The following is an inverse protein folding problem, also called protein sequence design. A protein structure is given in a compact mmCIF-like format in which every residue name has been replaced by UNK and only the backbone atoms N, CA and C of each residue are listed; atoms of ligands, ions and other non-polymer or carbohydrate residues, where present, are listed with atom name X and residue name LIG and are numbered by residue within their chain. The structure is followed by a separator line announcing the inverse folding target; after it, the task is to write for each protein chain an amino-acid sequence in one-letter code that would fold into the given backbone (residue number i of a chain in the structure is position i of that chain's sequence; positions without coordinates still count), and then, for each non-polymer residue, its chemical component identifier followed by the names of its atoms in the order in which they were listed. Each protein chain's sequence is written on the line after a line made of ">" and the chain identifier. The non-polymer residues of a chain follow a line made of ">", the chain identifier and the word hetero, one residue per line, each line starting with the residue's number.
data_IF_360733807556
#
_entry.id   IF_360733807556
#
_cell.length_a   1.000
_cell.length_b   1.000
_cell.length_c   1.000
_cell.angle_alpha   90.00
_cell.angle_beta   90.00
_cell.angle_gamma   90.00
#
_symmetry.space_group_name_H-M   'P 1'
#
loop_
_entity.id
_entity.type
_entity.pdbx_description
1 polymer ?
#
# COMPACT_ATOMS: atom_id res chain seq x y z
N UNK A 1 -9.52 -3.67 -11.25
CA UNK A 1 -9.65 -2.41 -11.06
C UNK A 1 -10.44 -1.82 -9.52
N UNK A 2 -11.07 -0.84 -9.35
CA UNK A 2 -11.01 -0.27 -7.40
C UNK A 2 -12.28 -1.59 -7.20
N UNK A 3 -13.49 -2.40 -8.40
CA UNK A 3 -14.19 -2.43 -7.74
C UNK A 3 -13.89 -4.25 -7.55
N UNK A 4 -12.63 -4.75 -7.95
CA UNK A 4 -12.43 -5.80 -7.36
C UNK A 4 -11.00 -5.78 -6.91
N UNK A 5 -10.62 -4.84 -6.43
CA UNK A 5 -9.55 -4.90 -5.29
C UNK A 5 -9.65 -3.91 -3.77
N UNK A 6 -9.15 -3.58 -2.97
CA UNK A 6 -9.47 -3.15 -1.92
C UNK A 6 -10.29 -1.85 -1.87
N UNK A 7 -9.79 -1.19 -2.90
CA UNK A 7 -10.27 0.09 -2.98
C UNK A 7 -10.11 0.97 -2.11
N UNK A 8 -8.88 0.92 -1.26
CA UNK A 8 -8.49 2.04 -0.31
C UNK A 8 -8.29 3.61 -1.00
N UNK A 9 -7.56 3.47 -2.42
CA UNK A 9 -6.80 4.51 -2.63
C UNK A 9 -7.35 4.57 -4.24
N UNK A 10 -7.74 5.93 -4.53
CA UNK A 10 -7.62 6.26 -6.77
C UNK A 10 -6.77 6.80 -6.97
N UNK A 11 -5.52 6.31 -7.84
CA UNK A 11 -4.82 6.91 -8.33
C UNK A 11 -5.52 7.23 -9.74
N UNK A 12 -5.01 8.29 -10.48
CA UNK A 12 -4.93 9.48 -11.76
C UNK A 12 -5.54 8.41 -12.54
N UNK A 13 -6.06 8.92 -13.43
CA UNK A 13 -6.76 8.15 -14.88
C UNK A 13 -5.66 8.48 -15.87
N UNK A 14 -4.81 7.96 -16.27
CA UNK A 14 -3.90 8.30 -17.32
C UNK A 14 -4.12 7.90 -18.65
N UNK A 15 -5.00 6.45 -18.60
CA UNK A 15 -4.64 5.65 -20.28
C UNK A 15 -6.45 5.17 -19.94
N UNK A 16 -6.91 5.26 -20.87
CA UNK A 16 -8.10 3.60 -21.11
C UNK A 16 -7.40 2.56 -21.15
N UNK A 17 -8.01 1.46 -20.27
CA UNK A 17 -7.29 0.26 -20.51
C UNK A 17 -7.74 -1.30 -21.39
N UNK A 18 -8.97 -0.29 -22.24
CA UNK A 18 -9.13 -1.03 -23.48
C UNK A 18 -10.15 -0.14 -24.47
N UNK A 19 -10.35 -0.55 -25.67
CA UNK A 19 -11.32 0.16 -26.65
C UNK A 19 -12.74 -0.18 -26.47
N UNK A 20 -12.53 -1.98 -25.66
CA UNK A 20 -14.10 -3.09 -26.22
C UNK A 20 -14.41 -2.99 -24.38
N UNK A 21 -13.90 -2.31 -23.16
CA UNK A 21 -14.87 -1.75 -22.29
C UNK A 21 -14.82 -0.67 -22.01
N UNK A 22 -15.66 0.06 -21.81
CA UNK A 22 -15.99 1.39 -21.67
C UNK A 22 -15.65 1.59 -19.89
N UNK A 23 -15.17 2.56 -19.74
CA UNK A 23 -14.63 2.77 -18.51
C UNK A 23 -13.81 1.89 -17.18
N UNK A 24 -12.92 1.14 -18.27
CA UNK A 24 -11.56 0.05 -17.72
C UNK A 24 -10.65 1.26 -17.71
N UNK A 25 -9.76 1.54 -16.62
CA UNK A 25 -8.31 2.40 -16.62
C UNK A 25 -7.57 1.43 -15.49
N UNK A 26 -6.51 1.35 -16.80
CA UNK A 26 -5.30 0.14 -15.72
C UNK A 26 -4.36 1.27 -15.25
N UNK A 27 -3.49 0.75 -14.40
CA UNK A 27 -2.40 1.26 -13.80
C UNK A 27 -1.24 1.88 -14.17
N UNK A 28 -1.20 1.85 -15.58
CA UNK A 28 -0.15 1.75 -16.66
C UNK A 28 0.72 2.60 -16.35
N UNK A 29 1.16 3.70 -15.07
CA UNK A 29 1.82 4.53 -14.55
C UNK A 29 3.00 3.72 -13.90
N UNK A 30 2.49 2.75 -12.54
CA UNK A 30 2.83 1.81 -11.64
C UNK A 30 3.14 1.00 -12.78
N UNK A 31 2.56 0.01 -13.79
CA UNK A 31 3.17 -0.87 -14.31
C UNK A 31 4.15 -0.39 -15.29
N UNK A 32 4.56 0.70 -15.93
CA UNK A 32 5.53 1.49 -16.95
C UNK A 32 7.10 1.62 -15.31
N UNK A 33 6.94 1.75 -14.07
CA UNK A 33 7.65 1.86 -13.42
C UNK A 33 8.40 0.51 -12.77
N UNK A 34 7.58 -0.54 -12.94
CA UNK A 34 7.64 -1.86 -12.71
C UNK A 34 8.50 -2.71 -13.83
N UNK A 35 8.42 -2.08 -14.80
CA UNK A 35 8.82 -2.07 -16.47
C UNK A 35 10.76 -1.90 -16.29
N UNK A 36 10.50 -0.68 -16.26
CA UNK A 36 11.70 0.39 -15.79
C UNK A 36 12.93 -0.53 -14.57
N UNK A 37 12.00 -1.21 -13.16
CA UNK A 37 12.89 -2.17 -12.26
C UNK A 37 13.21 -3.45 -13.02
N UNK A 38 12.67 -3.98 -13.69
CA UNK A 38 13.02 -5.22 -14.22
C UNK A 38 14.15 -5.03 -15.17
N UNK A 39 14.09 -3.83 -16.13
CA UNK A 39 15.07 -3.59 -17.03
C UNK A 39 16.50 -3.41 -16.09
N UNK A 40 16.69 -2.62 -14.85
CA UNK A 40 17.54 -2.07 -14.09
C UNK A 40 18.22 -3.45 -13.72
N UNK A 41 17.31 -4.00 -13.03
CA UNK A 41 17.28 -6.00 -12.46
C UNK A 41 18.40 -6.71 -13.70
N UNK A 42 17.97 -6.44 -14.85
CA UNK A 42 18.68 -7.05 -15.88
C UNK A 42 20.07 -6.65 -16.14
N UNK A 43 20.14 -5.32 -15.99
CA UNK A 43 21.38 -4.44 -16.17
C UNK A 43 22.33 -4.94 -15.00
N UNK A 44 21.60 -4.72 -13.90
CA UNK A 44 22.54 -5.29 -12.56
C UNK A 44 23.04 -6.85 -12.42
N UNK A 45 22.68 -7.50 -12.95
CA UNK A 45 23.13 -9.07 -13.39
C UNK A 45 24.25 -9.16 -14.47
N UNK A 46 23.86 -8.13 -15.71
CA UNK A 46 24.62 -7.90 -16.67
C UNK A 46 26.11 -7.71 -16.17
N UNK A 47 25.94 -6.75 -15.36
CA UNK A 47 27.21 -5.85 -14.51
C UNK A 47 28.00 -6.87 -13.69
N UNK A 48 27.08 -7.41 -12.86
CA UNK A 48 27.81 -8.96 -12.13
C UNK A 48 28.99 -10.13 -12.73
N UNK A 49 27.72 -10.35 -14.23
CA UNK A 49 29.02 -10.86 -14.98
C UNK A 49 30.12 -10.72 -15.43
N UNK A 50 29.88 -9.26 -15.79
CA UNK A 50 30.91 -8.34 -16.22
C UNK A 50 32.27 -8.18 -15.31
N UNK A 51 31.59 -7.86 -14.13
CA UNK A 51 32.97 -8.01 -13.01
C UNK A 51 33.70 -9.46 -12.48
N UNK A 52 32.74 -10.20 -12.44
CA UNK A 52 33.27 -11.47 -12.25
C UNK A 52 34.33 -11.99 -13.46
N UNK A 53 33.83 -11.32 -14.31
CA UNK A 53 34.70 -12.04 -15.61
C UNK A 53 35.95 -11.02 -15.72
N UNK A 54 36.34 -10.15 -14.87
CA UNK A 54 37.39 -9.13 -15.12
C UNK A 54 38.33 -9.72 -13.66
N UNK A 55 39.43 -9.52 -14.46
CA UNK A 55 40.86 -10.16 -13.40
C UNK A 55 41.21 -8.50 -12.45
N UNK A 56 40.60 -8.42 -10.81
CA UNK A 56 41.27 -7.78 -9.71
C UNK A 56 40.78 -6.27 -10.75
N UNK A 57 41.85 -5.20 -10.62
CA UNK A 57 41.64 -4.21 -10.97
C UNK A 57 41.93 -3.81 -12.83
N UNK A 58 42.18 -5.29 -13.15
CA UNK A 58 42.17 -5.11 -15.23
C UNK A 58 40.86 -5.58 -15.42
N UNK A 59 39.59 -5.30 -15.83
CA UNK A 59 38.72 -5.26 -16.15
C UNK A 59 37.91 -4.72 -17.73
N UNK A 60 38.40 -5.76 -18.95
CA UNK A 60 38.06 -5.52 -20.37
C UNK A 60 36.97 -4.61 -20.11
N UNK A 61 36.14 -5.52 -19.88
CA UNK A 61 34.55 -5.17 -19.80
C UNK A 61 33.87 -3.60 -19.04
N UNK A 62 34.37 -2.90 -18.16
CA UNK A 62 33.85 -2.00 -17.87
C UNK A 62 33.09 -1.09 -19.06
N UNK A 63 33.43 -1.04 -20.40
CA UNK A 63 32.65 -0.15 -21.19
C UNK A 63 31.04 -0.87 -21.22
N UNK A 64 30.74 -1.89 -20.90
CA UNK A 64 29.30 -2.64 -20.60
C UNK A 64 28.87 -2.22 -19.48
N UNK A 65 30.00 -2.52 -18.13
CA UNK A 65 29.53 -1.58 -16.56
C UNK A 65 28.83 -0.31 -17.09
N UNK A 66 29.54 0.33 -17.08
CA UNK A 66 29.30 1.91 -17.42
C UNK A 66 28.05 2.01 -17.81
N UNK A 67 28.21 1.01 -19.68
CA UNK A 67 27.16 1.52 -19.99
C UNK A 67 25.32 1.25 -18.94
N UNK A 68 25.71 -0.25 -18.68
CA UNK A 68 24.00 -0.59 -18.08
C UNK A 68 24.00 0.09 -16.86
N UNK A 69 24.92 1.02 -16.11
CA UNK A 69 24.72 1.72 -14.82
C UNK A 69 24.41 3.13 -15.23
N UNK A 70 25.06 3.92 -16.36
CA UNK A 70 24.06 4.81 -16.99
C UNK A 70 22.88 4.83 -17.30
N UNK A 71 22.39 3.21 -18.28
CA UNK A 71 21.28 3.14 -18.25
C UNK A 71 20.23 3.48 -17.59
N UNK A 72 20.80 2.08 -16.63
CA UNK A 72 19.86 2.24 -15.27
C UNK A 72 19.38 3.59 -14.64
N UNK A 73 20.64 4.27 -14.41
CA UNK A 73 20.46 5.78 -13.78
C UNK A 73 19.60 6.57 -14.38
N UNK A 74 19.32 6.24 -16.15
CA UNK A 74 18.20 7.19 -16.97
C UNK A 74 16.87 6.61 -16.96
N UNK A 75 17.09 5.65 -16.86
CA UNK A 75 15.59 4.84 -16.77
C UNK A 75 14.98 5.37 -15.12
N UNK A 76 15.88 4.93 -14.16
CA UNK A 76 15.41 5.20 -12.81
C UNK A 76 14.69 6.93 -12.64
N UNK A 77 15.59 7.41 -12.61
CA UNK A 77 15.36 9.18 -13.00
C UNK A 77 14.42 9.17 -13.61
N UNK A 78 14.00 9.01 -14.97
CA UNK A 78 12.85 9.56 -15.68
C UNK A 78 11.77 8.43 -15.34
N UNK A 79 11.23 7.57 -14.82
CA UNK A 79 10.63 6.57 -14.24
C UNK A 79 10.09 6.93 -13.18
N UNK A 80 10.96 7.56 -11.87
CA UNK A 80 10.34 8.07 -10.53
C UNK A 80 9.91 9.27 -11.24
N UNK A 81 10.00 10.18 -11.92
CA UNK A 81 9.53 11.35 -12.28
C UNK A 81 8.45 11.29 -12.80
N UNK A 82 8.48 10.46 -13.80
CA UNK A 82 6.56 10.27 -14.03
C UNK A 82 6.19 9.43 -13.33
N UNK A 83 6.54 8.48 -12.59
CA UNK A 83 5.87 8.00 -11.62
C UNK A 83 5.07 9.02 -10.76
N UNK A 84 5.68 9.76 -9.62
CA UNK A 84 5.42 11.38 -9.23
C UNK A 84 4.73 12.10 -9.91
N UNK A 85 4.42 12.92 -11.48
CA UNK A 85 3.49 13.61 -11.21
C UNK A 85 2.63 13.27 -11.74
N UNK A 86 2.98 11.92 -12.12
CA UNK A 86 1.28 11.10 -13.14
C UNK A 86 0.68 9.88 -12.41
N UNK A 87 1.01 10.11 -11.07
CA UNK A 87 0.60 8.90 -10.10
C UNK A 87 0.21 9.67 -8.90
N UNK A 88 1.91 9.46 -7.95
CA UNK A 88 1.57 9.97 -6.81
C UNK A 88 0.58 11.08 -6.27
N UNK A 89 1.54 12.20 -7.21
CA UNK A 89 0.63 13.43 -6.70
C UNK A 89 -1.05 13.60 -6.46
N UNK A 90 -1.45 12.77 -7.63
CA UNK A 90 -2.75 12.37 -7.34
C UNK A 90 -3.78 11.54 -7.13
N UNK A 91 -2.79 11.16 -5.68
CA UNK A 91 -3.23 9.80 -5.30
C UNK A 91 -4.22 10.22 -3.93
N UNK A 92 -5.79 9.82 -4.44
CA UNK A 92 -6.57 10.59 -3.55
C UNK A 92 -7.17 9.05 -2.41
N UNK A 93 -7.48 9.59 -0.96
CA UNK A 93 -7.83 8.05 -0.51
C UNK A 93 -9.37 7.72 -0.43
N UNK A 94 -10.22 7.19 -0.05
CA UNK A 94 -11.08 6.42 -0.93
C UNK A 94 -11.89 6.59 1.03
N UNK A 95 -11.68 7.36 1.42
CA UNK A 95 -12.02 7.55 3.26
C UNK A 95 -13.09 6.86 3.60
N UNK A 96 -14.33 6.66 2.85
CA UNK A 96 -15.50 5.82 3.31
C UNK A 96 -15.28 4.35 3.08
N UNK A 97 -14.44 4.01 2.16
CA UNK A 97 -13.94 2.54 2.24
C UNK A 97 -13.26 2.49 3.22
N UNK A 98 -12.14 3.04 3.47
CA UNK A 98 -11.23 2.86 5.02
C UNK A 98 -11.73 2.81 5.50
N UNK A 99 -12.86 4.12 6.25
CA UNK A 99 -13.41 3.44 7.20
C UNK A 99 -14.45 2.04 7.44
N UNK A 100 -15.33 1.79 6.59
CA UNK A 100 -15.81 0.55 6.19
C UNK A 100 -14.95 -0.76 6.77
N UNK A 101 -13.64 -0.47 5.39
CA UNK A 101 -12.56 -2.17 6.18
C UNK A 101 -12.48 -1.69 7.87
N UNK A 102 -12.16 -0.71 7.95
CA UNK A 102 -11.33 -0.17 9.43
C UNK A 102 -13.17 -1.00 10.24
N UNK A 103 -14.08 -0.69 10.06
CA UNK A 103 -15.23 -0.77 10.96
C UNK A 103 -15.57 -2.29 11.04
N UNK A 104 -15.07 -3.17 10.37
CA UNK A 104 -15.40 -4.60 9.55
C UNK A 104 -14.32 -4.80 10.28
N UNK A 105 -13.51 -4.62 10.48
CA UNK A 105 -12.18 -5.74 11.28
C UNK A 105 -11.91 -6.24 12.27
N UNK A 106 -11.71 -7.21 12.87
CA UNK A 106 -11.66 -7.80 14.21
C UNK A 106 -10.89 -7.10 14.62
N UNK A 107 -9.15 -5.99 13.86
CA UNK A 107 -7.94 -5.59 14.48
C UNK A 107 -8.49 -4.45 15.34
N UNK A 108 -9.50 -4.00 15.01
CA UNK A 108 -10.25 -2.76 15.56
C UNK A 108 -10.96 -3.29 17.36
N UNK A 109 -11.75 -4.54 17.19
CA UNK A 109 -11.81 -4.15 18.64
C UNK A 109 -10.74 -4.71 20.13
N UNK A 110 -9.41 -4.18 18.77
CA UNK A 110 -8.24 -4.00 20.07
C UNK A 110 -8.06 -2.72 20.64
N UNK A 111 -8.83 -2.05 20.10
CA UNK A 111 -8.83 -0.53 20.78
C UNK A 111 -9.80 -0.46 21.91
N UNK A 112 -10.63 -0.81 21.97
CA UNK A 112 -11.70 -1.39 23.02
C UNK A 112 -11.23 -2.05 24.45
N UNK A 113 -10.21 -2.63 24.24
CA UNK A 113 -9.70 -3.57 25.56
C UNK A 113 -9.27 -2.76 26.33
N UNK A 114 -8.79 -1.23 26.27
CA UNK A 114 -9.06 -0.37 27.38
C UNK A 114 -10.11 0.09 28.56
N UNK A 115 -10.89 -0.04 27.30
CA UNK A 115 -12.26 0.48 28.13
C UNK A 115 -13.41 -0.47 29.15
N UNK A 116 -13.19 -1.56 28.12
CA UNK A 116 -14.07 -2.56 28.32
C UNK A 116 -13.57 -3.84 28.75
N UNK A 117 -11.84 -4.12 28.81
CA UNK A 117 -11.19 -5.32 29.14
C UNK A 117 -11.35 -6.20 27.90
N UNK A 118 -10.16 -7.29 28.20
CA UNK A 118 -10.11 -8.09 26.90
C UNK A 118 -11.05 -8.88 26.76
N UNK A 119 -11.98 -9.97 27.58
CA UNK A 119 -12.78 -10.98 27.87
C UNK A 119 -13.66 -10.17 27.01
N UNK A 120 -14.34 -9.20 27.48
CA UNK A 120 -15.39 -8.47 26.61
C UNK A 120 -15.03 -8.08 25.07
N UNK A 121 -13.87 -7.53 24.75
CA UNK A 121 -13.76 -7.43 23.28
C UNK A 121 -13.09 -8.32 22.40
N UNK A 122 -12.83 -9.74 23.52
CA UNK A 122 -13.16 -11.06 22.82
C UNK A 122 -14.35 -11.69 22.87
N UNK A 123 -15.24 -11.11 22.98
CA UNK A 123 -16.08 -11.66 23.22
C UNK A 123 -17.19 -11.42 21.79
N UNK A 124 -17.03 -9.93 21.90
CA UNK A 124 -17.72 -8.93 20.83
C UNK A 124 -17.18 -9.09 19.57
N UNK A 125 -15.81 -9.82 19.17
CA UNK A 125 -14.94 -10.40 18.16
C UNK A 125 -14.86 -11.76 17.37
N UNK A 126 -15.42 -12.55 18.72
CA UNK A 126 -16.49 -13.82 18.15
C UNK A 126 -17.94 -13.61 17.62
N UNK A 127 -18.50 -12.41 18.21
CA UNK A 127 -19.56 -12.32 17.77
C UNK A 127 -19.71 -11.73 16.36
N UNK A 128 -19.15 -10.93 16.35
CA UNK A 128 -18.51 -10.44 14.50
C UNK A 128 -18.10 -11.64 13.51
N UNK A 129 -17.37 -12.33 13.92
CA UNK A 129 -16.87 -13.49 13.19
C UNK A 129 -17.95 -14.78 13.02
N UNK A 130 -19.25 -14.95 14.24
CA UNK A 130 -20.68 -15.88 14.02
C UNK A 130 -21.40 -15.69 13.40
N UNK A 131 -21.55 -13.81 13.35
CA UNK A 131 -23.16 -13.84 12.77
C UNK A 131 -22.93 -11.96 11.81
N UNK A 132 -21.47 -11.51 11.70
CA UNK A 132 -21.13 -10.65 11.31
C UNK A 132 -21.79 -8.86 11.77
N UNK A 133 -22.15 -9.06 13.02
CA UNK A 133 -23.08 -8.32 13.91
C UNK A 133 -21.27 -6.89 14.34
N UNK A 134 -22.08 -6.02 14.04
CA UNK A 134 -20.69 -4.30 14.08
C UNK A 134 -20.12 -4.94 14.72
N UNK A 135 -18.75 -4.03 15.01
CA UNK A 135 -18.33 -3.99 16.59
C UNK A 135 -18.83 -2.93 17.26
N UNK A 136 -19.00 -1.80 17.07
CA UNK A 136 -19.72 -0.63 17.52
C UNK A 136 -21.04 -0.82 18.05
N UNK A 137 -21.56 -1.91 17.23
CA UNK A 137 -23.19 -2.49 18.03
C UNK A 137 -22.86 -3.43 18.89
N UNK A 138 -22.04 -4.28 18.50
CA UNK A 138 -21.17 -5.44 19.64
C UNK A 138 -21.30 -4.18 20.90
N UNK A 139 -20.49 -3.78 20.84
CA UNK A 139 -20.21 -2.83 22.24
C UNK A 139 -21.02 -1.69 22.68
N UNK A 140 -22.37 -0.71 21.72
CA UNK A 140 -23.11 -0.36 22.67
C UNK A 140 -24.14 -1.34 23.36
N UNK A 141 -24.45 -2.75 22.85
CA UNK A 141 -25.28 -3.67 23.57
C UNK A 141 -24.21 -4.04 24.75
N UNK A 142 -22.94 -3.81 25.21
CA UNK A 142 -22.51 -3.95 26.52
C UNK A 142 -22.32 -3.08 27.39
N UNK A 143 -23.14 -1.96 26.95
CA UNK A 143 -23.42 -1.08 27.73
C UNK A 143 -22.03 0.42 27.28
N UNK A 144 -20.98 0.30 26.79
CA UNK A 144 -20.53 1.32 25.99
C UNK A 144 -20.70 2.40 25.53
N UNK A 145 -20.51 3.41 26.36
CA UNK A 145 -20.85 4.61 25.50
C UNK A 145 -20.27 5.05 24.70
N UNK A 146 -21.39 6.04 23.36
CA UNK A 146 -20.94 6.70 22.13
C UNK A 146 -19.71 7.44 22.19
N UNK A 147 -19.69 8.27 23.26
CA UNK A 147 -18.18 8.94 23.59
C UNK A 147 -17.28 7.76 24.05
N UNK A 148 -17.26 6.95 24.95
CA UNK A 148 -16.20 5.85 24.98
C UNK A 148 -15.83 5.35 23.27
N UNK A 149 -16.58 5.15 22.98
CA UNK A 149 -16.53 4.59 21.68
C UNK A 149 -15.10 5.47 20.73
N UNK A 150 -16.43 6.83 20.75
CA UNK A 150 -15.52 7.98 20.12
C UNK A 150 -13.84 8.30 20.64
N UNK A 151 -13.79 8.11 21.66
CA UNK A 151 -12.01 8.34 21.89
C UNK A 151 -11.53 6.92 21.87
N UNK A 152 -12.01 6.16 22.05
CA UNK A 152 -11.24 4.47 21.94
C UNK A 152 -10.55 4.28 20.51
N UNK A 153 -11.49 4.96 19.52
CA UNK A 153 -11.73 4.61 18.03
C UNK A 153 -10.84 5.57 17.53
N UNK A 154 -10.59 6.61 18.05
CA UNK A 154 -9.83 7.83 17.50
C UNK A 154 -8.87 7.60 17.01
N UNK A 155 -8.74 7.61 15.75
CA UNK A 155 -7.55 7.35 14.69
C UNK A 155 -6.34 7.90 14.86
N UNK A 156 -6.38 9.26 15.24
CA UNK A 156 -5.28 10.43 15.23
C UNK A 156 -4.87 10.15 16.89
N UNK A 157 -5.63 9.53 17.71
CA UNK A 157 -4.50 9.25 18.92
C UNK A 157 -4.09 7.77 19.03
N UNK A 158 -5.03 6.80 18.50
CA UNK A 158 -4.53 5.14 18.02
C UNK A 158 -3.10 5.72 16.85
N UNK A 159 -2.86 6.40 15.87
CA UNK A 159 -1.80 6.39 14.89
C UNK A 159 -0.39 7.77 16.01
N UNK A 160 -0.88 8.28 16.91
CA UNK A 160 0.19 9.09 17.93
C UNK A 160 0.99 8.47 18.59
N UNK A 161 0.65 6.59 18.89
CA UNK A 161 1.57 6.01 20.25
C UNK A 161 2.64 5.52 19.36
N UNK A 162 2.60 5.83 17.56
CA UNK A 162 3.98 5.60 16.95
C UNK A 162 4.85 6.38 17.02
N UNK A 163 4.50 7.65 17.13
CA UNK A 163 5.54 8.66 17.21
C UNK A 163 6.56 8.37 18.37
N UNK A 164 6.14 7.77 19.23
CA UNK A 164 6.96 8.25 20.54
C UNK A 164 8.75 7.33 21.06
N UNK A 165 9.22 6.86 20.08
CA UNK A 165 9.80 5.80 19.33
C UNK A 165 11.23 6.73 18.76
#
# INVERSE_FOLDING_TARGET
>A
GPKAGLAEITIPAKQNGSSIMPGKINPVIPEVMNQCCFAVMGNDFTVTMACEAGQLELNAFEPVVFNRIFDSIKLLKNGIRTLIVNCIDGIVANEERCKDLLYHSTGFVTALCPVIGYKASADIAKKFLKDGTPIVEGALAMGVTQEQLDEALNAEKLCRQFDKH
#
